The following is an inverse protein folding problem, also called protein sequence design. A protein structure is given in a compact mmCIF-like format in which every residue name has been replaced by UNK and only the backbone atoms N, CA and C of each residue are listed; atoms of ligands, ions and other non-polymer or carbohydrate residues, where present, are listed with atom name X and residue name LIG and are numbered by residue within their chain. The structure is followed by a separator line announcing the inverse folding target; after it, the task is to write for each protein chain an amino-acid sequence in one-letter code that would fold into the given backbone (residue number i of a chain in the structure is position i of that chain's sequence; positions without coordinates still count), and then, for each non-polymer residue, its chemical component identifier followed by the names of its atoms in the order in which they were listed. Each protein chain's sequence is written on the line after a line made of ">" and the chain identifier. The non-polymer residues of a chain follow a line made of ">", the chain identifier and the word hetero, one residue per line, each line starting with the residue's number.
data_IF_306726772168
#
_entry.id   IF_306726772168
#
_cell.length_a   1.000
_cell.length_b   1.000
_cell.length_c   1.000
_cell.angle_alpha   90.00
_cell.angle_beta   90.00
_cell.angle_gamma   90.00
#
_symmetry.space_group_name_H-M   'P 1'
#
loop_
_entity.id
_entity.type
_entity.pdbx_description
1 polymer ?
#
# COMPACT_ATOMS: atom_id res chain seq x y z
N UNK A 1 10.07 16.22 -4.17
CA UNK A 1 10.26 15.90 -2.88
C UNK A 1 12.08 16.85 -2.06
N UNK A 2 12.16 16.88 -0.52
CA UNK A 2 13.34 17.41 -0.29
C UNK A 2 13.92 15.92 -0.08
N UNK A 3 14.89 15.78 -0.65
CA UNK A 3 15.56 14.12 -0.32
C UNK A 3 15.96 13.97 1.33
N UNK A 4 15.99 15.17 2.07
CA UNK A 4 15.57 15.28 3.93
C UNK A 4 14.41 14.12 4.01
N UNK A 5 13.40 14.36 3.80
CA UNK A 5 12.53 12.97 4.15
C UNK A 5 12.47 11.60 4.07
N UNK A 6 13.11 11.42 2.87
CA UNK A 6 13.45 9.87 2.29
C UNK A 6 14.52 9.39 3.18
N UNK A 7 15.80 10.15 3.60
CA UNK A 7 16.68 10.02 4.53
C UNK A 7 16.77 9.88 5.80
N UNK A 8 15.64 10.73 6.16
CA UNK A 8 15.12 10.50 8.12
C UNK A 8 14.71 9.55 7.81
N UNK A 9 13.27 9.01 7.20
CA UNK A 9 12.45 7.86 7.10
C UNK A 9 12.97 6.81 6.78
N UNK A 10 14.40 6.65 6.28
CA UNK A 10 15.77 5.25 5.86
C UNK A 10 16.48 5.60 7.40
N UNK A 11 16.76 5.97 7.88
CA UNK A 11 17.30 6.30 8.57
C UNK A 11 16.58 5.84 10.23
N UNK A 12 15.27 6.30 10.02
CA UNK A 12 14.71 5.58 11.43
C UNK A 12 14.06 4.26 11.18
N UNK A 13 14.17 3.72 9.77
CA UNK A 13 13.78 2.33 9.83
C UNK A 13 15.00 1.44 9.86
N UNK A 14 15.83 2.04 9.43
CA UNK A 14 17.40 1.54 9.38
C UNK A 14 17.66 0.63 11.54
N UNK A 15 17.18 1.87 12.26
CA UNK A 15 17.78 1.68 13.28
C UNK A 15 16.65 0.98 14.06
N UNK A 16 15.42 1.25 13.53
CA UNK A 16 14.47 0.32 14.37
C UNK A 16 13.53 -0.93 14.20
N UNK A 17 14.46 -1.41 12.74
CA UNK A 17 13.98 -2.36 12.17
C UNK A 17 12.62 -3.00 11.86
N UNK A 18 11.67 -2.10 12.01
CA UNK A 18 9.99 -2.40 11.55
C UNK A 18 9.63 -3.29 11.34
N UNK A 19 8.43 -3.83 12.00
CA UNK A 19 8.27 -5.61 12.00
C UNK A 19 6.71 -5.00 11.63
N UNK A 20 6.14 -5.32 10.25
CA UNK A 20 5.16 -5.52 9.68
C UNK A 20 4.10 -6.90 9.96
N UNK A 21 2.94 -6.90 10.56
CA UNK A 21 2.00 -7.90 10.65
C UNK A 21 0.85 -8.18 8.91
N UNK A 22 1.50 -8.88 8.52
CA UNK A 22 0.66 -8.59 6.86
C UNK A 22 -0.21 -9.69 7.06
N UNK A 23 -1.19 -9.26 7.01
CA UNK A 23 -2.48 -10.40 6.55
C UNK A 23 -2.39 -9.90 4.75
N UNK A 24 -1.87 -10.59 4.14
CA UNK A 24 -1.72 -10.14 2.75
C UNK A 24 -2.51 -11.44 1.70
N UNK A 25 -2.06 -11.78 0.49
CA UNK A 25 -3.03 -12.89 -0.32
C UNK A 25 -1.86 -13.74 -0.82
N UNK A 26 -1.91 -15.06 -1.13
CA UNK A 26 -0.86 -16.17 -1.14
C UNK A 26 -0.24 -15.99 -2.76
N UNK A 27 -0.41 -14.95 -3.60
CA UNK A 27 -0.30 -14.89 -4.98
C UNK A 27 0.59 -14.09 -5.04
N UNK A 28 0.90 -12.55 -3.53
CA UNK A 28 1.98 -11.45 -3.41
C UNK A 28 2.67 -12.00 -2.17
N UNK A 29 2.40 -13.09 -1.32
CA UNK A 29 3.16 -13.00 0.04
C UNK A 29 4.58 -12.88 -0.07
N UNK A 30 5.14 -13.70 -0.71
CA UNK A 30 6.57 -13.53 -1.01
C UNK A 30 7.42 -12.45 -1.55
N UNK A 31 6.75 -11.87 -2.15
CA UNK A 31 7.35 -10.59 -3.01
C UNK A 31 6.77 -9.56 -1.71
N UNK A 32 5.91 -9.65 -1.26
CA UNK A 32 5.71 -8.70 0.01
C UNK A 32 6.90 -8.53 1.22
N UNK A 33 6.95 -9.90 1.68
CA UNK A 33 8.12 -10.45 2.63
C UNK A 33 9.74 -9.72 1.86
N UNK A 34 9.92 -10.09 0.86
CA UNK A 34 11.40 -9.69 0.03
C UNK A 34 11.42 -8.31 0.28
N UNK A 35 10.34 -7.35 -0.44
CA UNK A 35 10.32 -5.79 -0.77
C UNK A 35 10.70 -5.44 1.13
N UNK A 36 9.82 -5.63 1.52
CA UNK A 36 9.94 -5.42 3.89
C UNK A 36 11.63 -5.56 3.99
N UNK A 37 11.94 -6.55 3.20
CA UNK A 37 13.45 -7.05 3.87
C UNK A 37 14.23 -6.48 2.69
N UNK A 38 14.20 -5.98 1.28
CA UNK A 38 15.19 -4.97 1.38
C UNK A 38 15.06 -3.41 1.36
N UNK A 39 13.81 -3.28 2.14
CA UNK A 39 13.69 -1.57 2.60
C UNK A 39 14.24 -2.14 4.25
N UNK A 40 14.95 -3.00 4.71
CA UNK A 40 15.22 -2.72 5.89
C UNK A 40 14.19 -3.40 6.74
N UNK A 41 13.11 -3.51 6.84
CA UNK A 41 12.05 -3.92 7.68
C UNK A 41 12.01 -5.30 7.93
N UNK A 42 10.58 -6.12 8.43
CA UNK A 42 10.41 -7.42 8.33
C UNK A 42 9.12 -7.40 8.76
N UNK A 43 8.60 -8.54 7.19
CA UNK A 43 7.20 -9.00 7.46
C UNK A 43 7.34 -10.31 8.55
N UNK A 44 6.21 -10.54 9.23
CA UNK A 44 5.24 -11.43 9.74
C UNK A 44 3.78 -11.94 8.95
N UNK A 45 3.93 -13.21 8.87
CA UNK A 45 2.68 -13.71 8.00
C UNK A 45 1.76 -14.27 9.23
N UNK A 46 0.80 -13.88 9.68
CA UNK A 46 0.10 -14.53 10.28
C UNK A 46 -1.85 -14.11 10.06
N UNK A 47 -2.64 -14.90 9.69
CA UNK A 47 -3.79 -15.35 9.34
C UNK A 47 -4.47 -15.96 10.22
N UNK A 48 -4.15 -16.27 11.11
CA UNK A 48 -4.94 -17.65 12.25
C UNK A 48 -5.28 -16.54 13.08
N UNK A 49 -7.28 -16.55 13.23
CA UNK A 49 -7.81 -16.09 13.81
C UNK A 49 -7.14 -15.90 15.51
N UNK A 50 -6.92 -17.44 15.97
CA UNK A 50 -6.18 -17.48 17.24
C UNK A 50 -4.88 -16.82 17.32
N UNK A 51 -3.88 -16.47 16.71
CA UNK A 51 -3.03 -15.64 16.74
C UNK A 51 -2.71 -14.54 16.13
N UNK A 52 -3.83 -13.59 15.67
CA UNK A 52 -3.56 -12.72 14.90
C UNK A 52 -3.35 -11.54 15.60
N UNK A 53 -4.27 -11.27 16.88
CA UNK A 53 -3.82 -10.52 17.83
C UNK A 53 -2.66 -10.86 18.78
N UNK A 54 -2.26 -11.54 19.04
CA UNK A 54 -0.76 -11.80 19.87
C UNK A 54 0.14 -10.91 18.67
N UNK A 55 0.20 -11.73 16.94
CA UNK A 55 1.56 -11.03 16.48
C UNK A 55 1.69 -9.38 16.08
N UNK A 56 -0.18 -9.08 16.04
CA UNK A 56 -0.13 -7.43 15.59
C UNK A 56 0.47 -6.77 17.44
N UNK A 57 0.30 -7.60 18.23
CA UNK A 57 0.66 -6.64 19.83
C UNK A 57 2.16 -6.25 19.84
N UNK A 58 3.17 -7.54 18.73
CA UNK A 58 4.80 -6.95 18.72
C UNK A 58 4.64 -6.66 17.82
N UNK A 59 4.24 -6.64 16.39
CA UNK A 59 4.72 -5.47 15.38
C UNK A 59 4.34 -4.00 15.20
N UNK A 60 4.96 -3.21 14.75
CA UNK A 60 4.67 -1.93 14.49
C UNK A 60 3.95 -1.29 13.41
N UNK A 61 3.14 -2.30 12.97
CA UNK A 61 2.06 -1.96 11.68
C UNK A 61 1.83 -2.97 11.25
N UNK A 62 0.59 -2.83 10.29
CA UNK A 62 -0.39 -3.96 9.71
C UNK A 62 -0.63 -3.44 8.91
N UNK A 63 -0.44 -4.26 7.82
CA UNK A 63 -1.11 -4.37 6.58
C UNK A 63 -2.30 -5.51 6.33
N UNK A 64 -3.30 -4.78 6.31
CA UNK A 64 -4.96 -5.24 5.51
C UNK A 64 -4.89 -5.47 3.86
N UNK A 65 -4.51 -6.70 3.66
CA UNK A 65 -4.96 -6.95 2.50
C UNK A 65 -6.27 -7.24 1.78
N UNK A 66 -7.05 -7.24 0.88
CA UNK A 66 -8.41 -8.21 0.61
C UNK A 66 -8.17 -9.26 -0.20
N UNK A 67 -7.03 -9.09 -0.80
CA UNK A 67 -6.91 -9.90 -1.94
C UNK A 67 -7.17 -11.43 -2.06
N UNK A 68 -7.68 -12.29 -2.77
CA UNK A 68 -7.75 -13.84 -1.88
C UNK A 68 -8.63 -13.80 -1.00
N UNK A 69 -10.05 -12.79 -0.74
CA UNK A 69 -10.84 -13.25 0.41
C UNK A 69 -11.58 -14.22 0.75
N UNK A 70 -11.62 -14.76 1.60
CA UNK A 70 -12.60 -15.56 2.34
C UNK A 70 -13.38 -14.92 3.88
N UNK A 71 -14.05 -15.60 4.37
CA UNK A 71 -14.89 -15.53 5.46
C UNK A 71 -13.90 -15.37 7.03
N UNK A 72 -12.87 -15.95 6.86
CA UNK A 72 -11.85 -16.28 7.98
C UNK A 72 -11.05 -15.40 7.51
N UNK A 73 -10.22 -15.45 6.72
CA UNK A 73 -9.39 -14.58 6.31
C UNK A 73 -10.08 -12.74 6.68
N UNK A 74 -10.89 -12.43 6.66
CA UNK A 74 -11.66 -10.86 6.50
C UNK A 74 -12.46 -10.98 8.33
N UNK A 75 -12.34 -11.89 8.89
CA UNK A 75 -12.58 -11.78 10.42
C UNK A 75 -11.05 -11.35 10.92
N UNK A 76 -10.01 -12.39 10.33
CA UNK A 76 -8.62 -12.12 10.67
C UNK A 76 -7.89 -11.14 10.59
N UNK A 77 -8.37 -10.18 9.39
CA UNK A 77 -8.13 -8.79 8.78
C UNK A 77 -8.63 -7.67 9.95
N UNK A 78 -10.32 -8.18 10.65
CA UNK A 78 -10.81 -7.51 11.22
C UNK A 78 -10.35 -7.70 12.86
N UNK A 79 -9.74 -8.34 13.17
CA UNK A 79 -9.47 -8.43 14.98
C UNK A 79 -8.08 -8.30 14.87
N UNK A 80 -7.16 -8.38 13.85
CA UNK A 80 -5.99 -7.31 13.85
C UNK A 80 -6.06 -6.15 13.82
N UNK A 81 -7.29 -5.79 13.12
CA UNK A 81 -7.04 -3.97 12.55
C UNK A 81 -7.39 -3.55 13.69
N UNK A 82 -8.48 -3.89 14.65
CA UNK A 82 -9.14 -3.44 15.73
C UNK A 82 -7.69 -3.76 17.05
N UNK A 83 -7.13 -4.56 16.92
CA UNK A 83 -6.08 -4.50 17.71
C UNK A 83 -4.86 -3.82 17.49
N UNK A 84 -4.77 -3.16 16.64
CA UNK A 84 -3.44 -2.17 15.79
C UNK A 84 -4.17 -0.77 16.29
N UNK A 85 -4.96 -0.93 16.00
CA UNK A 85 -6.21 0.65 16.25
C UNK A 85 -5.86 0.76 17.68
N UNK A 86 -5.98 -0.58 18.82
CA UNK A 86 -6.14 -0.31 20.22
C UNK A 86 -4.80 0.25 20.57
N UNK A 87 -3.53 0.01 19.82
CA UNK A 87 -2.31 -0.20 20.21
C UNK A 87 -2.16 1.23 19.65
N UNK A 88 -2.42 2.02 18.67
CA UNK A 88 -2.37 2.73 18.26
C UNK A 88 -0.94 2.65 16.75
N UNK A 89 -1.36 1.63 16.75
CA UNK A 89 -0.04 1.21 15.31
C UNK A 89 -1.31 1.65 14.27
N UNK A 90 0.30 1.87 13.28
CA UNK A 90 -0.65 2.16 11.68
C UNK A 90 -1.30 0.98 10.78
N UNK A 91 -2.65 1.51 10.41
CA UNK A 91 -2.98 0.50 9.54
C UNK A 91 -3.28 1.15 8.38
N UNK A 92 -2.54 -0.09 7.22
CA UNK A 92 -2.63 0.24 5.48
C UNK A 92 -3.56 -1.23 5.16
N UNK A 93 -5.11 -0.45 4.36
CA UNK A 93 -5.66 -0.85 3.88
C UNK A 93 -5.75 -1.23 2.50
N UNK A 94 -5.04 -2.33 1.74
CA UNK A 94 -5.26 -2.61 0.45
C UNK A 94 -6.82 -3.46 0.02
N UNK A 95 -7.42 -3.07 -0.68
CA UNK A 95 -9.05 -3.24 -0.99
C UNK A 95 -9.18 -4.22 -1.98
N UNK A 96 -7.83 -5.10 -2.31
CA UNK A 96 -7.92 -5.38 -4.02
C UNK A 96 -8.99 -6.04 -4.70
N UNK A 97 -9.47 -5.73 -5.48
CA UNK A 97 -10.34 -6.10 -6.33
C UNK A 97 -12.16 -6.12 -5.79
N UNK A 98 -11.94 -4.93 -4.68
CA UNK A 98 -13.01 -4.62 -4.02
C UNK A 98 -14.79 -4.81 -5.02
N UNK A 99 -14.63 -3.97 -6.12
CA UNK A 99 -15.65 -4.07 -7.56
C UNK A 99 -15.68 -5.44 -7.50
N UNK A 100 -15.06 -6.39 -7.43
CA UNK A 100 -15.31 -7.60 -8.30
C UNK A 100 -16.23 -8.47 -8.01
N UNK A 101 -16.73 -8.70 -6.97
CA UNK A 101 -18.46 -8.85 -6.71
C UNK A 101 -18.88 -8.54 -5.32
N UNK A 102 -20.18 -8.78 -5.36
CA UNK A 102 -21.06 -8.33 -4.33
C UNK A 102 -20.56 -9.07 -2.77
N UNK A 103 -19.73 -10.41 -2.88
CA UNK A 103 -19.24 -10.63 -1.56
C UNK A 103 -17.65 -9.67 -1.10
N UNK A 104 -17.50 -9.28 -2.40
CA UNK A 104 -15.92 -8.27 -1.72
C UNK A 104 -16.66 -7.18 -1.16
N UNK A 105 -17.50 -6.39 -1.80
CA UNK A 105 -18.10 -5.51 -1.78
C UNK A 105 -18.84 -5.66 0.29
N UNK A 106 -19.52 -6.58 0.32
CA UNK A 106 -19.98 -6.61 1.33
C UNK A 106 -18.82 -7.03 3.09
N UNK A 107 -17.90 -7.70 2.41
CA UNK A 107 -16.82 -7.96 3.64
C UNK A 107 -16.25 -6.98 3.60
N UNK A 108 -15.78 -5.78 2.74
CA UNK A 108 -15.17 -4.63 2.66
C UNK A 108 -15.76 -3.68 3.19
N UNK A 109 -16.88 -3.77 3.30
CA UNK A 109 -17.75 -2.82 3.92
C UNK A 109 -17.66 -3.04 5.53
N UNK A 110 -17.93 -4.68 6.02
CA UNK A 110 -17.78 -5.21 7.31
C UNK A 110 -16.51 -4.58 8.27
N UNK A 111 -15.28 -4.38 7.30
CA UNK A 111 -14.05 -4.41 7.52
C UNK A 111 -13.69 -3.13 7.64
N UNK A 112 -14.12 -1.82 6.91
CA UNK A 112 -14.81 -0.47 7.19
C UNK A 112 -15.31 -0.16 8.55
N UNK A 113 -16.14 -0.70 9.04
CA UNK A 113 -16.71 -0.48 9.90
C UNK A 113 -16.48 -0.51 10.99
N UNK A 114 -15.27 -1.54 11.03
CA UNK A 114 -14.44 -2.65 12.48
C UNK A 114 -13.17 -1.87 12.71
N UNK A 115 -12.86 -1.06 11.39
CA UNK A 115 -11.13 -0.89 11.57
C UNK A 115 -11.18 0.12 10.90
N UNK A 116 -10.59 1.29 11.36
CA UNK A 116 -9.56 2.46 11.16
C UNK A 116 -8.45 2.71 10.57
N UNK A 117 -8.31 2.61 9.04
CA UNK A 117 -6.92 2.50 8.51
C UNK A 117 -6.64 3.98 8.57
N UNK A 118 -4.87 3.83 9.07
CA UNK A 118 -4.34 4.82 9.11
C UNK A 118 -4.25 5.22 7.57
N UNK A 119 -3.50 4.65 6.39
CA UNK A 119 -4.02 4.86 4.93
C UNK A 119 -4.50 3.73 4.66
N UNK A 120 -5.20 3.84 3.02
CA UNK A 120 -6.01 3.77 1.88
C UNK A 120 -4.84 3.18 1.01
N UNK A 121 -3.99 2.48 0.22
CA UNK A 121 -3.87 2.42 -1.21
C UNK A 121 -4.58 1.60 -1.68
N UNK A 122 -5.01 1.87 -2.80
CA UNK A 122 -6.04 1.17 -3.93
C UNK A 122 -5.67 1.90 -5.39
N UNK A 123 -6.41 1.40 -6.57
CA UNK A 123 -6.37 1.61 -7.73
C UNK A 123 -7.58 2.39 -7.79
N UNK A 124 -8.19 2.94 -9.28
CA UNK A 124 -9.11 4.33 -9.33
C UNK A 124 -10.10 3.53 -9.26
N UNK A 125 -10.27 2.44 -9.72
CA UNK A 125 -11.50 1.67 -9.35
C UNK A 125 -12.19 0.86 -8.13
N UNK A 126 -11.28 0.50 -7.56
CA UNK A 126 -11.34 0.28 -5.69
C UNK A 126 -11.67 1.36 -5.27
N UNK A 127 -11.17 3.05 -5.43
CA UNK A 127 -11.39 4.02 -4.57
C UNK A 127 -12.60 4.55 -5.22
N UNK A 128 -13.10 4.31 -6.60
CA UNK A 128 -14.44 4.42 -6.43
C UNK A 128 -15.55 3.89 -5.79
N UNK A 129 -15.57 2.38 -5.67
CA UNK A 129 -16.09 1.29 -5.22
C UNK A 129 -16.18 1.96 -3.29
N UNK A 130 -14.66 2.14 -3.07
CA UNK A 130 -14.89 2.73 -1.69
C UNK A 130 -15.81 3.73 -1.44
N UNK A 131 -15.76 4.65 -1.99
CA UNK A 131 -16.35 6.26 -1.95
C UNK A 131 -18.23 5.63 -1.96
N UNK A 132 -18.61 4.96 -2.75
CA UNK A 132 -19.65 4.39 -2.73
C UNK A 132 -20.33 3.94 -1.93
N UNK A 133 -19.14 2.79 -1.06
CA UNK A 133 -19.93 2.01 0.45
C UNK A 133 -19.42 2.68 1.00
N UNK A 134 -18.96 4.13 1.46
CA UNK A 134 -19.30 5.15 1.88
C UNK A 134 -20.04 6.12 2.37
N UNK A 135 -20.57 6.34 1.36
CA UNK A 135 -21.64 7.27 0.67
C UNK A 135 -23.12 7.21 0.51
N UNK A 136 -23.71 5.66 0.85
CA UNK A 136 -24.42 4.75 1.02
C UNK A 136 -25.15 5.02 -0.80
N UNK A 137 -24.56 5.53 -1.83
CA UNK A 137 -24.67 5.72 -3.26
C UNK A 137 -24.86 4.61 -4.03
N UNK A 138 -25.85 3.97 -4.12
CA UNK A 138 -25.99 3.10 -4.97
C UNK A 138 -25.03 3.29 -6.45
N UNK A 139 -23.96 2.52 -6.44
CA UNK A 139 -22.96 2.91 -7.95
C UNK A 139 -23.46 1.44 -8.39
N UNK A 140 -23.23 1.68 -9.78
CA UNK A 140 -23.44 0.61 -10.64
C UNK A 140 -22.85 -0.53 -10.47
N UNK A 141 -23.38 -1.97 -10.62
CA UNK A 141 -22.36 -3.01 -10.31
C UNK A 141 -21.32 -2.87 -11.68
N UNK A 142 -20.29 -2.60 -11.65
CA UNK A 142 -18.86 -2.91 -13.00
C UNK A 142 -18.33 -4.04 -12.44
N UNK A 143 -18.55 -5.13 -13.03
CA UNK A 143 -17.73 -6.34 -12.81
C UNK A 143 -16.32 -5.87 -13.47
N UNK A 144 -15.91 -5.38 -12.76
CA UNK A 144 -14.02 -5.49 -13.02
C UNK A 144 -13.39 -6.65 -12.68
N UNK A 145 -12.22 -6.61 -13.13
CA UNK A 145 -11.18 -7.34 -12.55
C UNK A 145 -10.23 -6.98 -12.04
N UNK A 146 -9.25 -7.50 -11.35
CA UNK A 146 -7.85 -7.02 -10.23
C UNK A 146 -7.40 -6.16 -10.92
N UNK A 147 -7.37 -5.82 -12.08
CA UNK A 147 -6.59 -4.66 -12.78
C UNK A 147 -7.49 -4.04 -13.41
N UNK A 148 -7.33 -2.48 -12.92
CA UNK A 148 -8.46 -1.64 -13.34
C UNK A 148 -7.86 -1.53 -14.54
N UNK A 149 -9.12 -1.12 -15.25
CA UNK A 149 -9.87 -0.70 -16.55
C UNK A 149 -9.41 0.82 -17.00
N UNK A 150 -10.27 1.27 -15.55
CA UNK A 150 -10.46 2.72 -15.78
C UNK A 150 -10.20 3.69 -16.18
N UNK A 151 -9.84 4.41 -17.01
CA UNK A 151 -8.69 5.95 -17.18
C UNK A 151 -9.36 6.86 -16.75
N UNK A 152 -8.92 7.56 -15.96
CA UNK A 152 -9.96 8.52 -15.25
C UNK A 152 -9.15 9.73 -15.44
N UNK A 153 -9.51 11.06 -15.98
CA UNK A 153 -8.92 12.60 -16.22
C UNK A 153 -8.33 12.86 -13.90
N UNK A 154 -7.04 13.27 -15.06
CA UNK A 154 -6.40 13.61 -13.63
C UNK A 154 -6.86 14.52 -12.10
N UNK A 155 -8.08 15.50 -12.74
CA UNK A 155 -8.51 15.75 -11.96
C UNK A 155 -10.08 14.96 -10.66
N UNK A 156 -10.53 14.23 -11.88
CA UNK A 156 -11.03 13.06 -11.62
C UNK A 156 -11.02 12.08 -10.09
N UNK A 157 -9.12 11.86 -10.72
CA UNK A 157 -9.19 10.97 -9.59
C UNK A 157 -8.20 11.78 -7.91
N UNK A 158 -7.91 13.08 -8.37
CA UNK A 158 -8.07 13.84 -7.28
C UNK A 158 -9.31 14.39 -6.37
N UNK A 159 -10.16 14.18 -7.17
CA UNK A 159 -11.48 14.79 -6.42
C UNK A 159 -11.81 13.33 -5.57
N UNK A 160 -11.95 11.92 -6.45
CA UNK A 160 -11.74 10.97 -5.65
C UNK A 160 -11.33 10.78 -4.50
N UNK A 161 -9.55 10.87 -4.41
CA UNK A 161 -9.24 10.69 -3.62
C UNK A 161 -9.07 12.03 -2.01
N UNK A 162 -9.81 12.93 -2.52
CA UNK A 162 -10.18 14.03 -1.66
C UNK A 162 -10.95 13.57 -0.78
N UNK A 163 -12.23 12.91 -1.41
CA UNK A 163 -13.78 12.60 -1.05
C UNK A 163 -13.22 11.21 -0.72
N UNK A 164 -12.41 10.70 -0.86
CA UNK A 164 -12.18 8.96 -0.51
C UNK A 164 -11.14 9.41 0.86
N UNK A 165 -10.40 10.15 1.27
CA UNK A 165 -9.60 10.41 2.61
C UNK A 165 -10.59 11.00 3.74
N UNK A 166 -11.46 11.93 3.07
CA UNK A 166 -12.29 12.70 3.99
C UNK A 166 -13.27 11.60 4.53
N UNK A 167 -13.81 10.83 3.93
CA UNK A 167 -14.81 10.00 4.23
C UNK A 167 -14.30 8.81 5.66
N UNK A 168 -13.23 8.74 4.86
CA UNK A 168 -12.41 7.82 5.59
C UNK A 168 -11.64 8.26 7.01
N UNK A 169 -11.05 9.75 6.65
CA UNK A 169 -10.42 10.49 8.03
C UNK A 169 -9.06 9.64 7.72
N UNK A 170 -8.25 9.10 6.71
CA UNK A 170 -7.00 8.88 6.47
C UNK A 170 -6.49 9.51 5.19
N UNK A 171 -5.29 9.28 5.15
CA UNK A 171 -4.19 9.14 4.13
C UNK A 171 -4.86 8.29 3.14
N UNK A 172 -4.99 8.60 1.27
CA UNK A 172 -5.49 7.88 0.48
C UNK A 172 -4.43 7.71 -0.58
N UNK A 173 -3.70 6.73 -1.26
CA UNK A 173 -2.79 7.23 -2.23
C UNK A 173 -3.64 5.83 -3.58
N UNK A 174 -4.09 6.95 -4.30
CA UNK A 174 -4.65 5.96 -5.54
C UNK A 174 -3.92 5.59 -6.81
N UNK A 175 -3.35 4.96 -7.34
CA UNK A 175 -2.81 4.34 -7.89
C UNK A 175 -2.96 4.28 -9.57
N UNK A 176 -2.18 4.71 -10.75
CA UNK A 176 -2.58 4.53 -11.90
C UNK A 176 -1.16 5.23 -12.95
N UNK A 177 -1.82 5.66 -13.82
CA UNK A 177 -0.86 6.49 -15.01
C UNK A 177 0.07 7.57 -14.08
N UNK A 178 -0.78 8.37 -13.26
CA UNK A 178 0.42 8.69 -12.33
C UNK A 178 -0.61 8.36 -10.65
N UNK A 179 0.20 8.60 -9.55
CA UNK A 179 -0.53 8.27 -8.76
C UNK A 179 -1.16 9.56 -8.04
N UNK A 180 -2.00 9.38 -6.84
CA UNK A 180 -2.84 10.48 -6.80
C UNK A 180 -2.61 10.18 -4.58
N UNK A 181 -2.11 11.13 -3.87
CA UNK A 181 -2.12 10.94 -2.37
C UNK A 181 -2.99 12.23 -1.92
N UNK A 182 -3.97 11.98 -0.98
CA UNK A 182 -5.01 12.93 -0.48
C UNK A 182 -4.85 12.67 1.15
N UNK A 183 -5.09 13.35 1.78
CA UNK A 183 -5.61 13.33 3.49
C UNK A 183 -6.68 14.14 3.36
N UNK A 184 -7.44 14.59 2.29
CA UNK A 184 -8.47 15.01 2.43
C UNK A 184 -8.60 16.69 2.60
N UNK A 185 -7.41 17.36 2.98
CA UNK A 185 -6.80 18.79 3.22
C UNK A 185 -5.96 19.33 2.14
N UNK A 186 -4.97 18.61 1.61
CA UNK A 186 -3.97 18.85 0.47
C UNK A 186 -3.86 17.20 0.24
N UNK A 187 -3.82 17.10 -1.26
CA UNK A 187 -3.63 16.34 -2.79
C UNK A 187 -2.49 16.75 -3.13
N UNK A 188 -1.62 15.71 -3.79
CA UNK A 188 -0.09 15.89 -4.39
C UNK A 188 -0.55 14.62 -5.66
N UNK A 189 0.12 15.17 -6.67
CA UNK A 189 0.13 13.80 -7.86
C UNK A 189 1.80 13.65 -7.73
N UNK A 190 2.00 12.31 -8.26
CA UNK A 190 3.21 11.55 -8.11
C UNK A 190 3.45 11.26 -9.57
N UNK A 191 4.33 11.72 -9.80
CA UNK A 191 4.69 11.37 -11.44
C UNK A 191 5.64 10.56 -11.48
N UNK A 192 6.55 10.19 -12.96
CA UNK A 192 7.40 9.31 -13.19
C UNK A 192 7.13 8.19 -13.09
N UNK A 193 7.90 6.65 -12.82
CA UNK A 193 7.33 5.28 -12.89
C UNK A 193 7.32 4.09 -13.77
N UNK A 194 7.31 2.98 -14.24
CA UNK A 194 7.71 2.54 -15.67
C UNK A 194 6.21 1.63 -15.32
N UNK A 195 5.56 1.76 -16.97
CA UNK A 195 4.41 1.11 -17.55
C UNK A 195 4.75 -0.76 -17.02
N UNK A 196 6.07 -1.11 -16.60
CA UNK A 196 6.31 -2.49 -16.22
C UNK A 196 5.95 -3.02 -14.98
N UNK A 197 5.80 -2.01 -14.33
CA UNK A 197 5.07 -2.66 -12.74
C UNK A 197 3.73 -3.08 -13.29
N UNK A 198 2.92 -3.05 -14.13
CA UNK A 198 1.38 -3.08 -14.15
C UNK A 198 1.93 -5.06 -15.06
N UNK A 199 3.32 -5.38 -15.22
CA UNK A 199 3.29 -6.87 -15.66
C UNK A 199 3.73 -7.66 -14.94
N UNK A 200 3.75 -7.14 -13.69
CA UNK A 200 4.25 -7.77 -12.32
C UNK A 200 3.04 -8.02 -11.35
N UNK A 201 2.77 -9.35 -11.01
CA UNK A 201 1.89 -9.57 -10.06
C UNK A 201 2.35 -8.89 -8.43
N UNK A 202 0.95 -8.03 -7.99
CA UNK A 202 1.96 -7.70 -6.71
C UNK A 202 2.89 -5.97 -6.41
N UNK A 203 2.81 -5.41 -7.54
CA UNK A 203 3.52 -4.22 -7.67
C UNK A 203 2.28 -3.69 -7.06
N UNK A 204 1.54 -3.49 -6.29
CA UNK A 204 0.06 -2.78 -5.74
C UNK A 204 0.43 -3.00 -4.36
N UNK A 205 0.53 -4.18 -4.37
CA UNK A 205 0.53 -4.94 -2.44
C UNK A 205 1.56 -5.20 -1.97
N UNK A 206 2.75 -4.89 -2.87
CA UNK A 206 3.99 -4.46 -2.32
C UNK A 206 4.27 -2.73 -2.08
N UNK A 207 3.66 -2.31 -2.68
CA UNK A 207 3.98 -0.79 -2.43
C UNK A 207 2.80 -0.38 -1.56
N UNK A 208 1.78 -1.47 -0.90
CA UNK A 208 0.95 -1.46 0.17
C UNK A 208 1.84 -1.77 1.37
N UNK A 209 2.58 -2.58 1.08
CA UNK A 209 3.90 -2.92 2.26
C UNK A 209 4.91 -2.25 2.77
N UNK A 210 5.39 -1.23 1.50
CA UNK A 210 5.81 -0.08 1.71
C UNK A 210 5.49 1.11 2.22
N UNK A 211 4.26 1.48 2.09
CA UNK A 211 3.47 2.52 2.85
C UNK A 211 3.52 1.73 4.20
N UNK A 212 3.08 0.77 4.63
CA UNK A 212 2.96 0.46 5.93
C UNK A 212 4.13 0.64 6.56
N UNK A 213 5.20 -0.13 6.15
CA UNK A 213 6.97 0.69 6.67
C UNK A 213 6.63 1.75 7.04
N UNK A 214 6.95 2.74 5.92
CA UNK A 214 7.15 4.10 6.17
C UNK A 214 5.95 4.72 7.29
N UNK A 215 5.32 4.21 7.41
CA UNK A 215 4.19 4.30 8.67
C UNK A 215 4.52 4.72 10.37
N UNK A 216 5.50 3.41 10.24
CA UNK A 216 6.20 3.43 11.66
C UNK A 216 7.26 4.17 11.76
N UNK A 217 7.26 5.14 11.28
CA UNK A 217 8.31 6.37 11.63
C UNK A 217 7.78 7.39 12.06
N UNK A 218 8.43 8.48 12.68
CA UNK A 218 7.96 9.46 13.30
C UNK A 218 7.60 11.04 12.51
N UNK A 219 7.16 10.25 10.87
CA UNK A 219 6.59 11.08 9.83
C UNK A 219 4.57 11.43 9.78
N UNK A 220 4.34 12.10 9.09
CA UNK A 220 2.86 12.25 9.35
C UNK A 220 2.62 11.24 8.44
N UNK A 221 1.32 10.87 8.03
CA UNK A 221 0.83 9.85 7.51
C UNK A 221 0.65 10.27 5.98
N UNK A 222 0.41 11.38 5.81
CA UNK A 222 0.73 12.34 4.61
C UNK A 222 2.07 11.51 3.79
N UNK A 223 2.88 12.36 4.62
CA UNK A 223 4.24 12.49 4.15
C UNK A 223 4.71 10.92 4.55
N UNK A 224 4.66 10.45 4.99
CA UNK A 224 5.18 8.32 4.77
C UNK A 224 4.46 8.23 3.57
N UNK A 225 2.91 8.21 3.40
CA UNK A 225 2.72 7.26 2.10
C UNK A 225 3.13 8.22 0.64
N UNK A 226 3.10 9.08 1.30
CA UNK A 226 3.53 10.49 -0.51
C UNK A 226 5.04 10.10 -0.52
N UNK A 227 5.74 10.17 0.90
CA UNK A 227 7.41 9.23 0.06
C UNK A 227 7.60 7.59 -0.42
N UNK A 228 6.84 6.84 0.61
CA UNK A 228 6.72 5.38 -0.28
C UNK A 228 6.39 5.79 -1.77
N UNK A 229 5.11 6.05 -2.10
CA UNK A 229 4.56 6.29 -3.33
C UNK A 229 5.72 7.23 -4.50
N UNK A 230 6.00 7.63 -3.95
CA UNK A 230 6.97 8.45 -4.86
C UNK A 230 8.57 7.77 -4.80
N UNK A 231 9.02 7.18 -3.85
CA UNK A 231 10.27 6.03 -3.83
C UNK A 231 9.97 4.77 -4.70
N UNK A 232 8.99 4.81 -4.72
CA UNK A 232 8.44 3.93 -5.15
C UNK A 232 8.00 3.63 -7.39
N UNK A 233 7.94 4.93 -7.21
CA UNK A 233 8.01 5.57 -8.90
C UNK A 233 9.76 5.56 -9.42
N UNK A 234 10.10 5.92 -8.40
CA UNK A 234 11.64 5.84 -8.73
C UNK A 234 12.34 5.07 -9.06
N UNK A 235 12.14 3.88 -7.81
CA UNK A 235 12.17 2.70 -7.98
C UNK A 235 12.43 1.57 -9.35
N UNK A 236 10.81 1.56 -10.00
CA UNK A 236 9.98 1.54 -10.77
C UNK A 236 10.52 2.02 -12.24
N UNK A 237 11.30 3.20 -12.33
CA UNK A 237 12.03 3.65 -13.15
C UNK A 237 12.98 3.81 -13.58
N UNK A 238 13.87 3.38 -12.23
CA UNK A 238 15.07 3.66 -12.23
C UNK A 238 15.44 1.61 -12.78
N UNK A 239 14.84 0.83 -12.32
CA UNK A 239 14.48 -0.73 -12.56
C UNK A 239 14.26 -0.49 -14.21
N UNK A 240 13.12 0.08 -14.44
CA UNK A 240 12.91 0.43 -16.23
C UNK A 240 14.46 0.19 -16.83
N UNK A 241 14.63 1.47 -16.71
CA UNK A 241 16.27 1.74 -17.12
C UNK A 241 17.23 0.59 -17.57
N UNK A 242 17.68 0.28 -15.82
CA UNK A 242 18.51 -0.99 -15.85
C UNK A 242 18.02 -1.83 -17.04
N UNK A 243 16.78 -2.65 -16.41
CA UNK A 243 16.15 -4.01 -18.07
C UNK A 243 16.76 -3.48 -19.06
N UNK A 244 16.48 -2.12 -19.79
CA UNK A 244 16.73 -1.57 -20.76
C UNK A 244 18.09 -1.62 -21.45
N UNK A 245 19.01 -1.26 -20.36
CA UNK A 245 20.58 -0.99 -20.80
C UNK A 245 21.01 -2.56 -20.38
N UNK A 246 20.49 -3.42 -20.06
CA UNK A 246 20.76 -5.09 -20.17
C UNK A 246 20.27 -5.49 -21.35
N UNK A 247 18.84 -5.03 -22.10
CA UNK A 247 18.29 -5.93 -23.16
C UNK A 247 17.67 -7.32 -22.28
N UNK A 248 17.05 -6.98 -21.20
CA UNK A 248 16.33 -8.17 -20.07
C UNK A 248 15.43 -7.69 -20.42
N UNK A 249 14.08 -8.87 -19.71
CA UNK A 249 13.11 -8.89 -19.84
C UNK A 249 12.32 -8.21 -18.50
N UNK A 250 10.89 -8.85 -18.31
CA UNK A 250 10.02 -8.52 -17.05
C UNK A 250 10.49 -9.49 -15.92
N UNK A 251 11.27 -10.57 -15.95
CA UNK A 251 12.00 -11.20 -14.84
C UNK A 251 13.11 -10.03 -14.06
N UNK A 252 13.76 -9.89 -15.49
CA UNK A 252 14.97 -9.08 -14.58
C UNK A 252 14.58 -7.37 -13.91
N UNK A 253 13.31 -7.06 -14.62
CA UNK A 253 12.90 -5.69 -13.75
C UNK A 253 12.27 -5.97 -12.89
N UNK A 254 11.90 -7.35 -12.59
CA UNK A 254 11.05 -7.89 -11.01
C UNK A 254 12.45 -7.62 -9.93
N UNK A 255 13.45 -8.01 -10.50
CA UNK A 255 14.36 -8.47 -9.80
C UNK A 255 14.92 -7.02 -9.46
N UNK A 256 15.32 -6.28 -10.47
CA UNK A 256 15.94 -4.56 -10.21
C UNK A 256 14.87 -3.95 -9.15
N UNK A 257 13.57 -4.10 -9.05
CA UNK A 257 12.90 -3.37 -8.27
C UNK A 257 13.39 -3.84 -6.76
N UNK A 258 13.54 -4.67 -6.51
CA UNK A 258 14.15 -5.34 -5.01
C UNK A 258 15.80 -4.24 -4.63
N UNK A 259 16.59 -4.67 -6.06
CA UNK A 259 17.55 -4.44 -6.21
C UNK A 259 18.08 -2.91 -5.87
N UNK A 260 17.13 -1.92 -6.55
CA UNK A 260 17.08 -0.21 -6.84
C UNK A 260 16.27 -0.05 -5.49
N UNK A 261 15.29 -0.48 -4.45
CA UNK A 261 15.09 -0.29 -3.73
C UNK A 261 15.62 -0.18 -2.57
N UNK A 262 16.43 -1.53 -2.34
CA UNK A 262 17.72 -1.18 -1.29
C UNK A 262 18.90 -0.54 -1.39
N UNK A 263 19.34 -0.62 -2.75
CA UNK A 263 20.26 0.68 -2.90
C UNK A 263 19.64 2.44 -2.34
N UNK A 264 18.79 2.33 -2.82
CA UNK A 264 17.91 3.74 -2.24
C UNK A 264 17.63 3.81 -1.01
N UNK A 265 17.30 2.96 -0.58
CA UNK A 265 17.03 3.45 1.35
C UNK A 265 18.52 3.35 1.39
N UNK A 266 19.94 2.33 1.44
CA UNK A 266 20.96 1.75 2.18
C UNK A 266 21.68 3.53 1.89
N UNK A 267 21.66 3.73 0.57
CA UNK A 267 22.50 4.80 0.03
C UNK A 267 22.41 6.08 0.84
N UNK A 268 20.90 6.26 1.07
CA UNK A 268 20.47 7.41 2.25
C UNK A 268 20.83 7.34 3.69
N UNK A 269 21.17 6.04 3.99
CA UNK A 269 21.44 5.64 5.16
C UNK A 269 23.22 5.81 5.96
N UNK A 270 23.70 5.78 5.05
CA UNK A 270 25.55 5.89 4.53
C UNK A 270 25.82 7.03 4.74
N UNK A 271 25.10 8.03 4.72
CA UNK A 271 26.16 9.80 4.40
C UNK A 271 25.29 10.43 5.19
N UNK A 272 24.65 9.83 6.90
CA UNK A 272 25.06 10.81 7.81
C UNK A 272 26.13 10.13 9.58
N UNK A 273 26.71 9.70 8.76
CA UNK A 273 28.18 9.30 9.82
C UNK A 273 29.36 10.11 9.62
#
# INVERSE_FOLDING_TARGET
>A
MSLNNIEEISFCIHQNAPKIHCLTNPVTMQDVANLLLAAGGSAVMGQDEQEVEEITSFCHGTLLNTGVPDIAKIQACILAGQKANALGHPVVLDPVGAGASTFRRKELQKLLQAVHPTAVRCNQEEAVVLCSLLSDTDSPEKHGGVESSLQMAERDVCLIAEQAASLLNCTVLITGKEDVVSDGKQTQILTGGDSRIRQITGGGCMLSALCTLFLCTDTSAFDAVRAAGALWRETALEAGRRTDAEKSGIGSFHVHLFDVLEEKLMYTSKHKF
#
